data_IF_322544003864
#
_entry.id   IF_322544003864
#
_cell.length_a   1.000
_cell.length_b   1.000
_cell.length_c   1.000
_cell.angle_alpha   90.00
_cell.angle_beta   90.00
_cell.angle_gamma   90.00
#
_symmetry.space_group_name_H-M   'P 1'
#
loop_
_entity.id
_entity.type
_entity.pdbx_description
1 polymer ?
#
# COMPACT_ATOMS: atom_id res chain seq x y z
N UNK A 1 5.82 34.17 9.54
CA UNK A 1 4.81 33.36 9.97
C UNK A 1 4.23 32.23 9.35
N UNK A 2 3.95 32.34 8.57
CA UNK A 2 3.10 31.44 7.53
C UNK A 2 4.03 30.24 7.50
N UNK A 3 5.86 30.62 6.68
CA UNK A 3 6.26 29.46 7.06
C UNK A 3 6.86 28.51 8.14
N UNK A 4 6.47 29.25 9.29
CA UNK A 4 6.38 28.06 10.69
C UNK A 4 4.97 27.31 10.59
N UNK A 5 3.72 28.20 10.15
CA UNK A 5 3.00 27.54 9.93
C UNK A 5 2.48 26.21 8.96
N UNK A 6 3.38 26.84 8.34
CA UNK A 6 3.10 25.10 6.94
C UNK A 6 4.12 24.55 7.52
N UNK A 7 5.13 24.78 7.97
CA UNK A 7 6.12 23.62 8.65
C UNK A 7 5.39 22.60 9.95
N UNK A 8 4.26 23.49 11.01
CA UNK A 8 4.06 22.35 11.39
C UNK A 8 2.44 21.61 10.88
N UNK A 9 2.36 22.13 10.16
CA UNK A 9 0.94 21.26 9.11
C UNK A 9 1.07 20.33 8.61
N UNK A 10 2.29 20.44 7.49
CA UNK A 10 3.00 19.00 7.11
C UNK A 10 3.35 17.56 7.92
N UNK A 11 3.38 17.84 8.78
CA UNK A 11 3.96 16.57 9.74
C UNK A 11 2.21 16.13 9.97
N UNK A 12 1.53 16.74 10.36
CA UNK A 12 -0.27 16.78 10.70
C UNK A 12 -0.74 15.86 9.13
N UNK A 13 -0.52 16.59 8.22
CA UNK A 13 -1.33 15.85 6.99
C UNK A 13 -0.33 14.82 6.55
N UNK A 14 1.04 14.81 6.21
CA UNK A 14 1.33 13.67 6.37
C UNK A 14 1.12 12.14 7.11
N UNK A 15 0.87 12.69 8.94
CA UNK A 15 0.19 11.37 9.62
C UNK A 15 -1.05 11.17 9.53
N UNK A 16 -1.88 12.02 9.08
CA UNK A 16 -3.04 11.60 9.24
C UNK A 16 -3.41 11.21 7.74
N UNK A 17 -2.62 11.35 6.78
CA UNK A 17 -3.23 10.97 5.61
C UNK A 17 -2.72 9.26 5.56
N UNK A 18 -1.34 9.55 6.13
CA UNK A 18 -0.64 8.03 6.37
C UNK A 18 -1.47 7.31 7.13
N UNK A 19 -2.12 7.52 8.22
CA UNK A 19 -2.70 6.73 8.92
C UNK A 19 -4.72 6.47 8.21
N UNK A 20 -4.84 7.49 7.68
CA UNK A 20 -5.84 6.94 6.47
C UNK A 20 -6.17 6.03 5.51
N UNK A 21 -4.71 5.88 5.22
CA UNK A 21 -4.20 5.21 3.63
C UNK A 21 -4.11 3.46 5.04
N UNK A 22 -3.74 3.71 5.91
CA UNK A 22 -3.49 2.43 6.63
C UNK A 22 -5.54 1.82 6.69
N UNK A 23 -5.73 2.94 7.33
CA UNK A 23 -7.20 2.46 7.13
C UNK A 23 -7.99 1.93 6.12
N UNK A 24 -7.61 2.17 5.33
CA UNK A 24 -8.05 2.10 3.68
C UNK A 24 -7.58 0.88 3.96
N UNK A 25 -6.57 0.50 3.86
CA UNK A 25 -5.30 -0.92 2.99
C UNK A 25 -6.04 -2.10 4.34
N UNK A 26 -6.11 -1.92 5.74
CA UNK A 26 -6.77 -2.41 6.47
C UNK A 26 -8.54 -3.16 5.92
N UNK A 27 -9.23 -2.69 5.84
CA UNK A 27 -10.12 -2.71 4.92
C UNK A 27 -10.27 -3.58 3.74
N UNK A 28 -9.77 -3.17 3.01
CA UNK A 28 -9.63 -3.56 1.44
C UNK A 28 -8.98 -4.56 1.36
N UNK A 29 -7.59 -5.21 2.18
CA UNK A 29 -6.86 -6.29 2.34
C UNK A 29 -7.55 -7.40 2.39
N UNK A 30 -8.39 -8.00 3.19
CA UNK A 30 -9.04 -9.28 3.17
C UNK A 30 -9.56 -10.24 1.70
N UNK A 31 -9.95 -8.68 0.84
CA UNK A 31 -10.42 -8.97 -0.33
C UNK A 31 -9.54 -9.25 -2.06
N UNK A 32 -8.07 -8.79 -1.32
CA UNK A 32 -6.83 -8.78 -1.57
C UNK A 32 -6.52 -10.19 -1.73
N UNK A 33 -6.31 -11.10 -0.49
CA UNK A 33 -6.14 -11.69 -0.15
C UNK A 33 -7.45 -13.23 -0.66
N UNK A 34 -8.03 -12.75 -0.37
CA UNK A 34 -9.41 -13.81 -1.33
C UNK A 34 -9.08 -13.88 -2.98
N UNK A 35 -8.62 -12.65 -3.63
CA UNK A 35 -8.03 -12.48 -5.07
C UNK A 35 -6.98 -13.50 -5.19
N UNK A 36 -5.66 -13.53 -4.23
CA UNK A 36 -4.59 -13.84 -4.14
C UNK A 36 -4.55 -15.43 -3.95
N UNK A 37 -5.51 -15.97 -3.68
CA UNK A 37 -5.55 -17.44 -3.14
C UNK A 37 -6.34 -17.94 -4.21
N UNK A 38 -7.75 -17.21 -4.55
CA UNK A 38 -8.72 -17.78 -5.88
C UNK A 38 -7.40 -17.76 -7.20
N UNK A 39 -6.29 -16.89 -7.55
CA UNK A 39 -5.41 -16.47 -8.41
C UNK A 39 -4.20 -18.01 -8.65
N UNK A 40 -4.00 -18.22 -7.08
CA UNK A 40 -3.02 -19.28 -6.97
C UNK A 40 -3.74 -20.89 -6.74
N UNK A 41 -4.85 -20.49 -7.04
CA UNK A 41 -5.97 -22.03 -7.25
C UNK A 41 -6.38 -22.28 -8.83
N UNK A 42 -6.10 -23.43 -9.07
CA UNK A 42 -5.59 -23.77 -10.53
C UNK A 42 -3.86 -23.76 -10.88
N UNK A 43 -3.53 -23.34 -10.42
CA UNK A 43 -2.02 -23.47 -10.62
C UNK A 43 -1.15 -25.45 -10.82
N UNK A 44 -2.18 -25.69 -9.69
CA UNK A 44 -1.94 -27.37 -9.81
C UNK A 44 -2.81 -28.61 -10.77
N UNK A 45 -3.91 -27.88 -11.18
CA UNK A 45 -5.01 -28.35 -12.36
C UNK A 45 -5.99 -29.31 -11.52
N UNK A 46 -5.81 -28.84 -9.89
CA UNK A 46 -7.15 -29.08 -9.40
C UNK A 46 -7.46 -27.50 -8.82
N UNK A 47 -8.64 -27.32 -8.80
CA UNK A 47 -9.47 -26.02 -8.73
C UNK A 47 -10.19 -26.82 -6.89
N UNK A 48 -8.74 -25.97 -6.21
CA UNK A 48 -9.32 -26.23 -4.29
C UNK A 48 -10.96 -25.50 -3.96
N UNK A 49 -11.23 -24.22 -4.93
CA UNK A 49 -12.35 -23.99 -4.12
C UNK A 49 -13.29 -23.60 -5.47
N UNK A 50 -14.98 -23.74 -5.07
CA UNK A 50 -16.11 -23.84 -6.14
C UNK A 50 -16.55 -22.47 -6.35
N UNK A 51 -16.48 -21.40 -5.52
CA UNK A 51 -16.45 -20.02 -5.52
C UNK A 51 -15.99 -19.04 -4.62
N UNK A 52 -15.68 -17.96 -4.33
CA UNK A 52 -15.51 -17.14 -3.72
C UNK A 52 -15.50 -17.11 -1.92
N UNK A 53 -16.80 -17.85 -1.64
CA UNK A 53 -17.72 -17.69 -0.43
C UNK A 53 -16.98 -19.16 0.08
N UNK A 54 -16.79 -19.95 -0.94
CA UNK A 54 -16.36 -21.27 -0.44
C UNK A 54 -14.88 -21.46 -0.01
N UNK A 55 -13.89 -20.51 -0.45
CA UNK A 55 -12.62 -19.87 -0.80
C UNK A 55 -12.63 -19.54 0.60
N UNK A 56 -13.23 -18.52 0.99
CA UNK A 56 -13.30 -17.46 2.47
C UNK A 56 -13.93 -18.67 3.34
N UNK A 57 -14.83 -19.54 3.69
CA UNK A 57 -15.04 -20.46 4.75
C UNK A 57 -13.87 -21.76 4.59
N UNK A 58 -13.87 -21.97 3.65
CA UNK A 58 -12.75 -23.10 3.71
C UNK A 58 -11.01 -22.61 4.78
N UNK A 59 -10.93 -21.11 3.45
CA UNK A 59 -9.58 -20.59 4.37
C UNK A 59 -10.08 -20.32 6.38
N UNK A 60 -11.33 -19.71 6.58
CA UNK A 60 -11.64 -19.74 7.93
C UNK A 60 -11.46 -21.19 8.62
N UNK A 61 -12.03 -21.71 7.56
CA UNK A 61 -12.16 -23.33 8.79
C UNK A 61 -10.43 -23.53 8.96
N UNK A 62 -10.13 -23.91 7.91
CA UNK A 62 -8.86 -24.32 8.06
C UNK A 62 -7.26 -23.55 8.76
N UNK A 63 -7.36 -22.16 8.82
CA UNK A 63 -6.51 -21.36 9.15
C UNK A 63 -7.00 -20.15 10.02
N UNK A 64 -8.21 -19.78 10.04
CA UNK A 64 -9.08 -18.75 11.21
C UNK A 64 -9.29 -17.44 10.71
N UNK A 65 -9.02 -16.32 11.15
CA UNK A 65 -10.26 -15.23 10.77
C UNK A 65 -8.45 -14.53 10.60
N UNK A 66 -7.68 -14.74 11.57
CA UNK A 66 -5.83 -13.98 10.84
C UNK A 66 -4.96 -14.51 9.45
N UNK A 67 -6.11 -15.13 9.16
CA UNK A 67 -5.72 -15.59 7.40
C UNK A 67 -5.76 -14.32 6.51
N UNK A 68 -7.03 -13.55 6.80
CA UNK A 68 -6.75 -12.44 6.15
C UNK A 68 -6.07 -10.91 6.52
N UNK A 69 -5.46 -11.13 7.56
CA UNK A 69 -4.53 -9.68 8.15
C UNK A 69 -3.15 -10.54 7.74
N UNK A 70 -2.41 -11.94 7.36
CA UNK A 70 -1.39 -12.31 7.51
C UNK A 70 -1.00 -11.53 6.07
N UNK A 71 0.31 -11.12 6.28
CA UNK A 71 0.98 -10.58 4.94
C UNK A 71 0.44 -9.12 5.11
N UNK A 72 -0.45 -8.34 5.79
CA UNK A 72 -0.31 -6.75 5.87
C UNK A 72 0.75 -6.23 6.29
N UNK A 73 1.44 -6.50 7.27
CA UNK A 73 2.61 -6.05 7.66
C UNK A 73 4.00 -6.12 6.68
N UNK A 74 3.87 -6.81 5.87
CA UNK A 74 4.71 -6.67 4.30
C UNK A 74 4.02 -5.89 3.77
N UNK A 75 2.81 -5.93 3.02
CA UNK A 75 2.15 -5.09 2.14
C UNK A 75 2.77 -3.24 3.02
N UNK A 76 2.61 -3.17 4.45
CA UNK A 76 3.10 -1.79 4.44
C UNK A 76 4.62 -1.78 4.50
N UNK A 77 5.01 -2.69 4.83
CA UNK A 77 6.08 -2.15 4.40
C UNK A 77 7.01 -2.08 3.43
N UNK A 78 6.39 -2.91 2.19
CA UNK A 78 6.58 -2.47 1.07
C UNK A 78 6.04 -1.40 0.62
N UNK A 79 4.97 -0.69 1.15
CA UNK A 79 4.01 0.53 0.80
C UNK A 79 5.16 1.90 0.70
N UNK A 80 6.08 1.76 1.67
CA UNK A 80 6.73 2.74 1.96
C UNK A 80 8.10 2.80 0.73
N UNK A 81 8.97 1.77 0.28
CA UNK A 81 9.63 1.96 -0.38
C UNK A 81 9.11 2.48 -2.29
N UNK A 82 8.00 2.08 -2.10
CA UNK A 82 6.74 2.44 -3.08
C UNK A 82 6.77 3.31 -3.44
N UNK A 83 6.26 3.87 -2.28
CA UNK A 83 5.88 5.71 -1.93
C UNK A 83 7.19 6.54 -2.58
N UNK A 84 8.15 6.24 -1.74
CA UNK A 84 9.59 7.56 -1.83
C UNK A 84 9.65 6.89 -3.36
N UNK A 85 9.63 5.95 -3.87
CA UNK A 85 10.14 5.80 -5.72
C UNK A 85 9.25 6.38 -6.34
N UNK A 86 8.01 6.43 -5.85
CA UNK A 86 6.81 6.76 -6.63
C UNK A 86 7.25 8.35 -6.82
N UNK A 87 7.46 9.02 -5.62
CA UNK A 87 7.54 10.58 -5.21
C UNK A 87 8.80 11.01 -5.87
N UNK A 88 9.77 10.17 -5.72
CA UNK A 88 10.81 10.28 -6.50
C UNK A 88 11.03 10.57 -7.90
N UNK A 89 9.97 9.47 -8.68
CA UNK A 89 9.99 9.80 -10.04
C UNK A 89 9.13 11.03 -10.31
N UNK A 90 7.81 10.99 -9.77
CA UNK A 90 7.13 12.30 -10.54
C UNK A 90 7.54 13.32 -10.20
N UNK A 91 8.65 13.79 -9.14
CA UNK A 91 9.13 15.04 -8.68
C UNK A 91 10.29 14.87 -10.19
N UNK A 92 10.81 14.18 -10.52
CA UNK A 92 11.75 14.11 -11.22
C UNK A 92 11.58 14.37 -12.98
N UNK A 93 10.19 13.45 -12.93
CA UNK A 93 9.68 14.22 -14.47
C UNK A 93 9.00 15.22 -14.53
N UNK A 94 8.29 15.77 -13.23
CA UNK A 94 8.10 17.68 -13.03
C UNK A 94 8.75 18.55 -13.08
N UNK A 95 10.10 17.92 -12.90
CA UNK A 95 11.54 18.45 -13.47
C UNK A 95 11.45 18.95 -14.65
N UNK A 96 11.72 17.76 -15.41
CA UNK A 96 12.24 17.90 -16.58
C UNK A 96 11.11 18.63 -17.52
N UNK A 97 9.52 18.01 -17.11
CA UNK A 97 8.93 18.78 -17.86
C UNK A 97 8.95 20.91 -17.32
N UNK A 98 9.14 20.76 -16.73
CA UNK A 98 9.65 21.96 -16.35
C UNK A 98 10.55 23.14 -16.74
N UNK A 99 11.61 22.38 -17.13
CA UNK A 99 12.93 22.44 -17.49
C UNK A 99 13.91 23.21 -16.80
N UNK A 100 13.68 23.40 -14.96
CA UNK A 100 14.22 24.06 -13.94
C UNK A 100 15.71 23.22 -13.49
N UNK A 101 16.93 23.59 -13.34
CA UNK A 101 18.07 23.33 -13.11
C UNK A 101 17.82 22.47 -11.38
N UNK A 102 19.27 21.48 -11.52
CA UNK A 102 19.41 20.97 -10.36
C UNK A 102 19.58 21.06 -8.70
N UNK A 103 19.23 22.19 -8.39
CA UNK A 103 19.80 22.37 -6.88
C UNK A 103 19.50 22.71 -5.57
N UNK A 104 18.28 22.43 -5.16
CA UNK A 104 17.31 22.18 -3.88
C UNK A 104 17.16 20.93 -3.30
N UNK A 105 17.28 19.72 -3.99
CA UNK A 105 16.36 18.99 -3.20
C UNK A 105 17.48 17.38 -2.63
N UNK A 106 18.85 17.81 -3.51
CA UNK A 106 19.46 16.25 -2.75
C UNK A 106 19.80 16.92 -0.85
N UNK A 107 19.70 17.61 -0.51
CA UNK A 107 20.15 18.19 0.87
C UNK A 107 19.56 17.99 1.62
N UNK A 108 18.28 17.39 1.52
CA UNK A 108 16.79 17.45 2.99
C UNK A 108 16.05 16.21 2.84
N UNK A 109 17.33 14.87 2.46
CA UNK A 109 16.91 13.95 3.35
C UNK A 109 18.02 13.43 4.01
#
# INVERSE_FOLDING_TARGET
IASKMVSYMIPKLLFSGGMAGIASWIVTYPADVIKSRLQADGVGRVNQYSSIADCVRQSVRKEGYMVFTRGLTSTVLRAFPVNAATFATVTLVLMYARGEDLSPLIVKF
#
